data_IF_247829211532
#
_entry.id   IF_247829211532
#
_cell.length_a   1.000
_cell.length_b   1.000
_cell.length_c   1.000
_cell.angle_alpha   90.00
_cell.angle_beta   90.00
_cell.angle_gamma   90.00
#
_symmetry.space_group_name_H-M   'P 1'
#
loop_
_entity.id
_entity.type
_entity.pdbx_description
1 polymer ?
#
# COMPACT_ATOMS: atom_id res chain seq x y z
N UNK A 1 -13.73 -6.33 -12.85
CA UNK A 1 -14.40 -5.29 -12.55
C UNK A 1 -13.05 -4.05 -13.41
N UNK A 2 -13.68 -3.06 -13.87
CA UNK A 2 -12.51 -2.08 -14.20
C UNK A 2 -12.28 -1.08 -13.09
N UNK A 3 -11.05 -1.36 -12.82
CA UNK A 3 -10.46 -0.19 -11.77
C UNK A 3 -10.86 1.21 -12.24
N UNK A 4 -11.59 1.95 -11.11
CA UNK A 4 -11.55 3.43 -11.43
C UNK A 4 -10.50 4.86 -11.42
N UNK A 5 -10.33 5.39 -12.55
CA UNK A 5 -9.28 6.19 -12.92
C UNK A 5 -8.84 7.00 -12.10
N UNK A 6 -7.89 7.79 -11.90
CA UNK A 6 -7.55 9.08 -10.56
C UNK A 6 -8.61 10.21 -11.01
N UNK A 7 -8.56 10.44 -12.42
CA UNK A 7 -9.36 11.18 -12.86
C UNK A 7 -10.83 11.10 -12.81
N UNK A 8 -11.33 10.14 -12.27
CA UNK A 8 -12.91 10.29 -12.06
C UNK A 8 -12.92 10.79 -10.57
N UNK A 9 -12.24 10.26 -9.44
CA UNK A 9 -12.31 10.33 -8.12
C UNK A 9 -11.75 12.09 -7.65
N UNK A 10 -12.66 12.61 -7.29
CA UNK A 10 -12.96 13.65 -6.49
C UNK A 10 -13.17 13.48 -4.88
N UNK A 11 -13.14 14.59 -3.99
CA UNK A 11 -13.24 14.44 -2.50
C UNK A 11 -14.78 14.91 -2.45
N UNK A 12 -15.78 14.43 -2.05
CA UNK A 12 -17.36 14.01 -2.19
C UNK A 12 -17.88 13.05 -3.00
N UNK A 13 -17.18 12.50 -3.72
CA UNK A 13 -17.74 11.74 -4.26
C UNK A 13 -18.16 10.26 -3.83
N UNK A 14 -19.13 9.29 -4.38
CA UNK A 14 -19.48 8.25 -3.43
C UNK A 14 -18.70 6.76 -4.07
N UNK A 15 -17.96 6.28 -3.15
CA UNK A 15 -17.38 5.33 -3.38
C UNK A 15 -17.29 3.54 -3.00
N UNK A 16 -16.89 2.82 -3.27
CA UNK A 16 -16.78 1.42 -2.84
C UNK A 16 -15.41 0.74 -2.94
N UNK A 17 -15.01 0.67 -1.26
CA UNK A 17 -13.87 0.37 -1.56
C UNK A 17 -13.66 -0.89 -0.62
N UNK A 18 -12.66 -1.46 -0.74
CA UNK A 18 -11.88 -2.67 0.35
C UNK A 18 -10.65 -1.79 1.50
N UNK A 19 -11.18 -2.32 2.61
CA UNK A 19 -10.38 -2.20 3.28
C UNK A 19 -9.07 -2.71 3.62
N UNK A 20 -8.07 -2.43 4.58
CA UNK A 20 -6.85 -3.48 4.16
C UNK A 20 -7.34 -4.69 5.21
N UNK A 21 -8.38 -4.80 6.43
CA UNK A 21 -8.78 -5.73 6.97
C UNK A 21 -9.66 -6.75 6.62
N UNK A 22 -10.49 -6.07 5.51
CA UNK A 22 -11.39 -7.06 4.69
C UNK A 22 -11.00 -7.68 3.49
N UNK A 23 -9.62 -7.14 2.89
CA UNK A 23 -8.54 -7.84 1.74
C UNK A 23 -8.71 -9.10 1.82
N UNK A 24 -8.67 -9.71 2.68
CA UNK A 24 -8.88 -10.93 2.73
C UNK A 24 -10.18 -11.90 2.36
N UNK A 25 -11.15 -10.88 2.77
CA UNK A 25 -12.93 -11.60 2.72
C UNK A 25 -13.81 -10.58 1.58
N UNK A 26 -12.94 -10.02 0.76
CA UNK A 26 -13.71 -9.29 -0.19
C UNK A 26 -14.28 -8.01 -0.03
N UNK A 27 -14.92 -7.39 1.01
CA UNK A 27 -16.13 -6.92 1.50
C UNK A 27 -15.63 -5.50 1.53
N UNK A 28 -16.65 -4.75 0.37
CA UNK A 28 -16.78 -3.62 0.25
C UNK A 28 -17.64 -2.86 1.02
N UNK A 29 -16.47 -1.56 1.66
CA UNK A 29 -17.39 -0.12 2.34
C UNK A 29 -17.64 0.71 1.09
N UNK A 30 -18.61 1.43 1.69
CA UNK A 30 -19.28 2.48 1.04
C UNK A 30 -18.92 3.96 1.61
N UNK A 31 -19.03 4.85 1.19
CA UNK A 31 -18.38 6.28 1.59
C UNK A 31 -18.30 6.95 0.86
N UNK A 32 -18.12 8.05 1.23
CA UNK A 32 -17.36 9.31 0.52
C UNK A 32 -16.05 9.85 0.36
N UNK A 33 -15.37 9.94 -0.70
CA UNK A 33 -14.21 10.47 -0.31
C UNK A 33 -13.85 11.82 0.74
N UNK A 34 -12.78 11.87 1.22
CA UNK A 34 -12.20 12.59 2.18
C UNK A 34 -10.94 13.18 1.20
N UNK A 35 -10.02 12.76 1.12
CA UNK A 35 -8.94 12.64 0.63
C UNK A 35 -8.75 11.73 -0.18
N UNK A 36 -7.64 11.91 -1.35
CA UNK A 36 -7.14 11.11 -2.56
C UNK A 36 -5.54 10.70 -1.82
N UNK A 37 -5.21 9.72 -1.53
CA UNK A 37 -3.66 9.26 -1.32
C UNK A 37 -2.86 8.30 -2.09
N UNK A 38 -3.30 8.27 -3.43
CA UNK A 38 -2.45 8.05 -4.46
C UNK A 38 -2.03 8.85 -5.44
N UNK A 39 -0.71 9.13 -6.26
CA UNK A 39 -0.67 10.17 -7.45
C UNK A 39 -0.82 8.72 -8.57
N UNK A 40 -1.79 9.35 -9.37
CA UNK A 40 -1.68 8.65 -10.79
C UNK A 40 -2.89 7.53 -10.64
N UNK A 41 -2.69 6.64 -11.78
CA UNK A 41 -3.46 5.52 -11.85
C UNK A 41 -2.74 4.21 -11.56
N UNK A 42 -3.25 3.59 -11.11
CA UNK A 42 -2.41 2.29 -10.34
C UNK A 42 -3.70 0.95 -10.59
N UNK A 43 -2.49 0.18 -11.06
CA UNK A 43 -3.35 -1.15 -11.73
C UNK A 43 -4.15 -1.60 -10.69
N UNK A 44 -4.11 -1.95 -9.42
CA UNK A 44 -5.00 -2.02 -8.31
C UNK A 44 -5.87 -0.95 -7.74
N UNK A 45 -6.33 -0.32 -7.90
CA UNK A 45 -6.60 0.81 -7.52
C UNK A 45 -6.11 1.75 -6.91
N UNK A 46 -6.81 3.01 -6.36
CA UNK A 46 -6.78 4.32 -6.18
C UNK A 46 -6.79 4.10 -4.39
N UNK A 47 -6.03 4.88 -3.41
CA UNK A 47 -5.79 4.65 -2.35
C UNK A 47 -6.21 5.89 -1.94
N UNK A 48 -7.52 6.11 -1.17
CA UNK A 48 -8.49 6.87 -0.62
C UNK A 48 -8.54 6.85 0.70
N UNK A 49 -8.53 8.05 1.09
CA UNK A 49 -9.60 8.37 2.92
C UNK A 49 -11.06 8.49 2.72
N UNK A 50 -12.00 7.86 3.63
CA UNK A 50 -13.21 8.51 3.58
C UNK A 50 -13.62 9.69 4.46
N UNK A 51 -14.72 10.04 4.61
CA UNK A 51 -14.71 10.85 5.29
C UNK A 51 -15.12 10.64 7.23
N UNK A 52 -15.29 9.05 7.22
CA UNK A 52 -15.36 8.02 8.63
C UNK A 52 -13.75 7.88 8.88
N UNK A 53 -12.82 9.08 7.95
CA UNK A 53 -11.63 8.27 8.55
C UNK A 53 -10.92 6.92 8.12
N UNK A 54 -11.69 6.31 7.45
CA UNK A 54 -11.11 5.03 7.26
C UNK A 54 -10.60 5.19 6.10
N UNK A 55 -9.19 4.24 5.49
CA UNK A 55 -8.70 3.97 4.46
C UNK A 55 -8.59 3.04 3.55
N UNK A 56 -9.01 2.73 2.14
CA UNK A 56 -9.05 1.83 1.26
C UNK A 56 -8.49 1.67 -0.28
N UNK A 57 -9.02 0.95 -0.90
CA UNK A 57 -8.54 0.87 -2.08
C UNK A 57 -9.81 0.85 -3.26
N UNK A 58 -9.92 1.72 -3.64
CA UNK A 58 -11.29 1.96 -4.25
C UNK A 58 -11.52 0.97 -5.27
N UNK A 59 -13.01 0.27 -5.62
CA UNK A 59 -12.68 -0.66 -6.46
C UNK A 59 -13.97 -0.14 -7.52
N UNK A 60 -14.98 0.44 -6.92
CA UNK A 60 -16.18 0.99 -8.27
C UNK A 60 -16.60 2.24 -7.27
N UNK A 61 -17.11 3.30 -8.84
CA UNK A 61 -17.64 4.48 -8.23
C UNK A 61 -19.56 4.17 -7.05
N UNK A 62 -20.20 4.47 -6.31
CA UNK A 62 -21.10 4.08 -6.17
C UNK A 62 -21.88 5.24 -7.09
N UNK A 63 -23.04 4.57 -7.71
CA UNK A 63 -24.03 5.27 -8.78
C UNK A 63 -24.99 6.13 -8.24
N UNK A 64 -24.43 7.31 -7.58
CA UNK A 64 -25.28 8.39 -6.61
C UNK A 64 -25.63 9.68 -7.67
N UNK A 65 -26.92 9.32 -8.10
CA UNK A 65 -27.82 9.79 -9.41
C UNK A 65 -27.83 11.68 -9.11
N UNK A 66 -27.02 11.93 -8.58
CA UNK A 66 -26.91 13.82 -7.55
C UNK A 66 -26.33 14.82 -9.09
N UNK A 67 -26.51 14.00 -10.66
CA UNK A 67 -26.48 14.85 -11.67
C UNK A 67 -27.49 15.60 -11.86
N UNK A 68 -28.84 16.07 -11.93
CA UNK A 68 -29.79 16.75 -12.88
C UNK A 68 -29.96 17.95 -11.63
N UNK A 69 -30.25 19.14 -12.26
CA UNK A 69 -30.57 20.79 -11.92
C UNK A 69 -29.04 21.18 -11.86
N UNK A 70 -28.12 21.78 -12.44
CA UNK A 70 -27.93 22.96 -12.46
C UNK A 70 -27.36 23.14 -13.89
N UNK A 71 -28.30 22.84 -14.98
CA UNK A 71 -28.26 23.28 -16.81
C UNK A 71 -29.00 24.16 -17.15
N UNK A 72 -29.98 24.34 -16.08
CA UNK A 72 -31.38 25.24 -16.77
C UNK A 72 -31.57 26.65 -16.15
N UNK A 73 -30.31 27.59 -16.46
CA UNK A 73 -29.92 28.92 -16.14
C UNK A 73 -28.88 29.57 -16.78
N UNK A 74 -29.43 29.74 -17.94
CA UNK A 74 -28.57 30.47 -19.09
C UNK A 74 -29.44 30.82 -19.88
N UNK A 75 -30.22 32.00 -19.81
CA UNK A 75 -30.70 32.50 -21.20
C UNK A 75 -29.75 32.69 -21.99
N UNK A 76 -30.08 32.06 -23.35
CA UNK A 76 -29.13 32.38 -24.25
C UNK A 76 -29.87 34.09 -24.52
N UNK A 77 -28.31 35.06 -24.81
CA UNK A 77 -28.23 36.00 -25.41
C UNK A 77 -28.00 36.37 -27.19
N UNK A 78 -29.09 36.18 -27.93
CA UNK A 78 -29.45 36.01 -29.23
C UNK A 78 -27.88 36.95 -29.69
N UNK A 79 -27.14 36.90 -30.04
CA UNK A 79 -26.35 37.41 -30.82
C UNK A 79 -27.11 37.61 -32.27
N UNK A 80 -27.24 39.12 -32.57
CA UNK A 80 -28.14 39.59 -33.94
C UNK A 80 -26.09 39.85 -34.47
N UNK A 81 -26.76 39.38 -36.02
CA UNK A 81 -25.83 39.09 -37.31
C UNK A 81 -25.46 40.94 -37.08
N UNK A 82 -24.08 40.87 -37.55
CA UNK A 82 -23.05 41.11 -38.25
C UNK A 82 -21.61 41.88 -38.10
N UNK A 83 -20.93 41.31 -38.93
CA UNK A 83 -19.79 41.28 -39.69
C UNK A 83 -18.37 41.14 -39.38
N UNK A 84 -17.65 40.39 -40.13
CA UNK A 84 -16.04 40.65 -40.01
C UNK A 84 -15.53 39.91 -39.60
N UNK A 85 -14.88 38.49 -40.11
CA UNK A 85 -14.29 37.68 -40.36
C UNK A 85 -13.26 38.08 -41.64
N UNK A 86 -11.78 38.86 -40.80
CA UNK A 86 -11.31 39.02 -41.60
C UNK A 86 -9.76 39.22 -40.10
N UNK A 87 -8.89 38.55 -41.01
CA UNK A 87 -7.14 38.26 -40.58
C UNK A 87 -6.59 37.72 -39.22
N UNK A 88 -6.08 36.94 -39.12
CA UNK A 88 -4.45 36.59 -39.24
C UNK A 88 -4.15 36.73 -37.69
N UNK A 89 -3.73 35.31 -36.76
CA UNK A 89 -2.76 35.02 -35.86
C UNK A 89 -0.90 35.27 -36.61
N UNK A 90 -0.05 35.71 -36.90
CA UNK A 90 1.12 35.28 -36.97
C UNK A 90 1.42 34.84 -35.86
N UNK A 91 2.39 33.46 -36.62
CA UNK A 91 2.86 31.87 -35.77
C UNK A 91 4.25 32.63 -35.34
N UNK A 92 4.35 33.10 -33.82
CA UNK A 92 6.42 33.28 -33.75
C UNK A 92 7.15 31.83 -33.68
N UNK A 93 7.85 32.01 -34.84
CA UNK A 93 9.20 31.02 -34.50
C UNK A 93 9.21 29.57 -34.82
N UNK A 94 9.10 29.75 -36.23
CA UNK A 94 9.09 28.50 -36.88
C UNK A 94 11.15 28.12 -36.59
N UNK A 95 11.04 27.35 -35.48
CA UNK A 95 12.26 26.57 -35.37
C UNK A 95 12.53 25.57 -36.75
N UNK A 96 13.50 25.67 -37.71
CA UNK A 96 13.88 24.62 -38.59
C UNK A 96 14.32 23.73 -38.11
N UNK A 97 12.98 22.69 -38.07
CA UNK A 97 13.50 20.99 -38.15
C UNK A 97 14.52 20.39 -39.35
N UNK A 98 15.64 20.92 -39.19
CA UNK A 98 16.77 20.28 -39.79
C UNK A 98 16.54 18.86 -39.56
N UNK A 99 16.16 17.88 -40.90
CA UNK A 99 16.05 16.68 -40.77
C UNK A 99 17.76 16.49 -40.81
N UNK A 100 18.52 16.86 -39.72
CA UNK A 100 20.01 15.77 -39.90
C UNK A 100 19.65 14.42 -39.50
N UNK A 101 20.18 13.65 -40.50
CA UNK A 101 20.14 12.28 -39.98
C UNK A 101 21.12 12.03 -39.24
N UNK A 102 20.80 12.35 -38.05
CA UNK A 102 21.83 11.82 -36.71
C UNK A 102 21.77 10.24 -37.25
N UNK A 103 21.84 9.67 -37.65
CA UNK A 103 22.94 8.26 -37.63
C UNK A 103 23.33 8.09 -36.43
N UNK A 104 23.09 8.53 -35.02
CA UNK A 104 24.21 7.66 -34.13
C UNK A 104 24.20 6.53 -34.22
N UNK A 105 25.39 6.43 -34.45
CA UNK A 105 26.94 5.16 -34.43
C UNK A 105 26.61 4.83 -33.05
N UNK A 106 25.66 3.98 -32.35
CA UNK A 106 24.95 2.70 -31.55
C UNK A 106 26.16 2.03 -31.55
N UNK A 107 27.41 1.41 -30.62
CA UNK A 107 28.22 0.84 -30.59
C UNK A 107 27.46 -0.58 -31.02
N UNK A 108 27.86 -1.10 -32.19
CA UNK A 108 27.13 -2.78 -32.63
C UNK A 108 27.18 -3.04 -30.80
N UNK A 109 26.02 -4.12 -30.59
CA UNK A 109 25.68 -4.72 -28.99
C UNK A 109 25.94 -6.00 -29.49
N UNK A 110 27.20 -6.34 -29.57
CA UNK A 110 27.55 -7.94 -29.77
C UNK A 110 28.72 -8.34 -28.85
N UNK A 111 28.55 -8.11 -27.40
CA UNK A 111 28.96 -9.63 -27.07
C UNK A 111 28.09 -10.74 -26.32
N UNK A 112 27.69 -11.43 -26.49
CA UNK A 112 27.00 -12.28 -26.06
C UNK A 112 26.78 -12.57 -24.70
N UNK A 113 26.46 -12.09 -24.10
CA UNK A 113 26.43 -12.28 -21.98
C UNK A 113 25.59 -13.63 -22.32
N UNK A 114 26.54 -14.30 -21.28
CA UNK A 114 26.33 -15.82 -20.90
C UNK A 114 25.05 -15.78 -20.39
N UNK A 115 24.52 -17.15 -20.37
CA UNK A 115 23.49 -17.76 -19.75
C UNK A 115 23.73 -17.09 -18.44
N UNK A 116 25.20 -17.48 -17.73
CA UNK A 116 25.37 -17.76 -16.80
C UNK A 116 25.41 -16.52 -16.16
N UNK A 117 25.68 -15.54 -16.32
CA UNK A 117 25.32 -14.02 -15.77
C UNK A 117 24.13 -13.35 -15.78
N UNK A 118 22.90 -13.93 -15.66
CA UNK A 118 21.86 -13.57 -15.40
C UNK A 118 20.95 -15.15 -14.51
N UNK A 119 22.15 -15.51 -14.03
CA UNK A 119 21.58 -16.51 -12.94
C UNK A 119 22.22 -15.80 -11.75
N UNK A 120 21.76 -15.20 -11.39
CA UNK A 120 21.75 -14.70 -9.72
C UNK A 120 21.82 -15.25 -8.77
N UNK A 121 22.72 -16.28 -8.31
CA UNK A 121 23.05 -17.05 -7.37
C UNK A 121 22.93 -16.39 -5.98
N UNK A 122 21.65 -17.22 -5.48
CA UNK A 122 21.51 -16.62 -4.24
C UNK A 122 23.05 -16.45 -2.77
N UNK A 123 23.35 -15.54 -2.87
CA UNK A 123 24.22 -15.29 -1.67
C UNK A 123 23.90 -16.20 -0.54
N UNK A 124 24.47 -16.88 -0.28
CA UNK A 124 24.08 -17.36 0.88
C UNK A 124 24.22 -17.00 2.34
N UNK A 125 23.77 -15.55 2.47
CA UNK A 125 23.40 -14.80 3.70
C UNK A 125 22.60 -15.98 4.66
N UNK A 126 23.42 -16.65 5.22
CA UNK A 126 23.22 -17.07 6.82
C UNK A 126 22.49 -16.36 7.56
N UNK A 127 21.07 -16.45 7.53
CA UNK A 127 20.37 -15.19 8.06
C UNK A 127 20.13 -15.99 9.52
N UNK A 128 20.76 -15.89 10.52
CA UNK A 128 20.59 -15.97 11.79
C UNK A 128 19.27 -14.89 12.13
N UNK A 129 18.03 -15.73 11.76
CA UNK A 129 17.12 -15.35 12.62
C UNK A 129 17.24 -15.72 13.58
N UNK A 130 16.85 -14.22 14.80
CA UNK A 130 16.60 -14.12 16.61
C UNK A 130 15.32 -14.61 16.27
N UNK A 131 14.71 -16.36 16.78
CA UNK A 131 13.82 -16.78 17.03
C UNK A 131 12.77 -15.39 18.23
N UNK A 132 11.83 -14.50 17.71
CA UNK A 132 10.95 -13.64 18.14
C UNK A 132 9.50 -14.65 18.18
N UNK A 133 9.70 -15.40 19.32
CA UNK A 133 8.71 -16.03 20.03
C UNK A 133 8.36 -15.14 21.37
N UNK A 134 6.95 -13.96 20.59
CA UNK A 134 6.65 -13.73 21.83
C UNK A 134 5.60 -13.99 22.69
N UNK A 135 6.14 -14.29 23.35
CA UNK A 135 5.39 -14.81 25.13
C UNK A 135 5.69 -13.57 26.31
N UNK A 136 5.45 -12.66 26.76
CA UNK A 136 6.34 -11.32 27.02
C UNK A 136 5.71 -11.24 28.82
N UNK A 137 5.64 -12.58 29.31
CA UNK A 137 5.75 -12.09 30.36
C UNK A 137 6.14 -13.86 31.20
N UNK A 138 5.98 -14.74 30.96
CA UNK A 138 6.83 -16.18 30.68
C UNK A 138 8.09 -16.44 31.10
N UNK A 139 8.97 -15.47 30.15
CA UNK A 139 10.16 -15.40 29.90
C UNK A 139 10.96 -15.03 30.78
N UNK A 140 10.56 -13.90 31.86
CA UNK A 140 10.91 -12.60 32.85
C UNK A 140 10.64 -13.84 34.00
N UNK A 141 9.50 -14.50 34.46
CA UNK A 141 9.44 -15.38 35.52
C UNK A 141 10.07 -16.66 35.73
N UNK A 142 10.64 -16.92 34.53
CA UNK A 142 11.14 -18.12 34.35
C UNK A 142 12.98 -18.19 34.33
N UNK A 143 13.09 -16.94 33.78
CA UNK A 143 14.76 -16.50 33.48
C UNK A 143 15.20 -16.47 35.53
N UNK A 144 14.29 -15.56 36.41
CA UNK A 144 14.39 -15.12 37.65
C UNK A 144 15.01 -16.74 38.24
N UNK A 145 13.58 -17.93 37.99
CA UNK A 145 13.96 -19.02 38.92
C UNK A 145 14.90 -19.43 38.13
N UNK A 146 15.82 -19.84 36.81
CA UNK A 146 16.75 -20.54 36.61
C UNK A 146 18.17 -19.51 37.25
N UNK A 147 17.73 -18.53 37.39
CA UNK A 147 18.86 -17.67 38.52
C UNK A 147 19.08 -18.00 40.28
N UNK A 148 18.07 -18.41 40.44
CA UNK A 148 17.88 -19.28 41.88
C UNK A 148 18.06 -20.57 42.29
N UNK A 149 17.77 -21.17 40.52
CA UNK A 149 17.88 -22.68 41.17
C UNK A 149 18.82 -23.08 39.85
N UNK A 150 20.55 -22.87 39.95
CA UNK A 150 21.12 -23.16 38.55
C UNK A 150 21.55 -24.92 38.83
N UNK A 151 21.12 -25.61 39.61
CA UNK A 151 21.21 -26.21 39.48
C UNK A 151 20.23 -27.70 39.21
N UNK A 152 18.86 -27.03 39.04
CA UNK A 152 18.10 -27.23 38.29
C UNK A 152 18.66 -27.44 36.55
N UNK A 153 17.17 -28.29 35.65
CA UNK A 153 17.03 -28.10 34.16
C UNK A 153 16.08 -27.05 34.14
N UNK A 154 16.36 -26.18 33.08
CA UNK A 154 15.63 -25.07 32.54
C UNK A 154 14.64 -25.77 31.70
N UNK A 155 14.50 -27.27 31.66
CA UNK A 155 13.13 -27.73 31.19
C UNK A 155 12.02 -27.73 32.13
N UNK A 156 12.93 -28.16 33.47
CA UNK A 156 12.41 -28.83 34.08
C UNK A 156 11.46 -27.90 34.85
N UNK A 157 12.15 -26.77 35.47
CA UNK A 157 11.71 -25.21 35.40
C UNK A 157 10.87 -24.53 34.93
N UNK A 158 10.84 -24.71 33.68
CA UNK A 158 9.54 -24.81 32.54
C UNK A 158 8.45 -25.32 32.70
N UNK A 159 8.67 -26.44 32.88
CA UNK A 159 7.46 -27.81 33.08
C UNK A 159 6.46 -27.28 33.93
N UNK A 160 7.12 -27.01 35.49
CA UNK A 160 6.93 -26.48 36.83
C UNK A 160 6.07 -25.45 36.59
N UNK A 161 6.28 -24.19 35.88
CA UNK A 161 5.85 -23.25 35.59
C UNK A 161 4.65 -22.92 34.70
N UNK A 162 4.39 -23.91 33.89
CA UNK A 162 3.28 -24.62 33.23
C UNK A 162 2.24 -25.06 33.96
N UNK A 163 2.57 -25.96 34.99
CA UNK A 163 1.89 -26.60 35.75
C UNK A 163 1.20 -26.23 37.40
N UNK A 164 1.82 -24.67 37.38
CA UNK A 164 1.26 -23.94 38.46
C UNK A 164 1.19 -22.50 37.92
N UNK A 165 -0.24 -21.95 38.47
CA UNK A 165 -0.63 -20.40 37.90
C UNK A 165 -0.32 -19.56 38.89
N UNK A 166 0.64 -19.91 39.82
CA UNK A 166 1.29 -18.69 40.83
C UNK A 166 2.64 -19.05 40.78
N UNK A 167 3.78 -18.27 40.82
CA UNK A 167 5.12 -18.19 40.89
C UNK A 167 5.64 -18.88 42.06
N UNK A 168 5.19 -18.25 43.14
CA UNK A 168 5.55 -18.72 44.22
C UNK A 168 5.40 -20.05 44.65
N UNK A 169 3.84 -20.83 44.04
CA UNK A 169 3.57 -22.23 44.35
C UNK A 169 5.03 -22.98 43.26
N UNK A 170 5.06 -22.28 42.30
CA UNK A 170 6.19 -23.21 41.05
C UNK A 170 7.55 -22.98 41.98
N UNK A 171 7.97 -22.34 42.75
CA UNK A 171 8.99 -21.41 43.69
C UNK A 171 9.13 -22.51 44.65
N UNK A 172 8.20 -23.18 45.50
CA UNK A 172 8.28 -23.57 46.73
C UNK A 172 8.49 -25.25 46.34
N UNK A 173 7.57 -25.91 45.18
CA UNK A 173 8.09 -27.23 44.45
C UNK A 173 9.89 -26.99 44.03
N UNK A 174 10.51 -26.12 43.49
CA UNK A 174 11.84 -26.20 43.23
C UNK A 174 12.19 -25.84 44.24
N UNK A 175 12.03 -25.44 45.34
CA UNK A 175 13.21 -25.41 46.07
C UNK A 175 13.01 -26.80 47.07
N UNK A 176 12.09 -27.80 46.87
CA UNK A 176 12.29 -29.30 47.65
C UNK A 176 13.27 -30.30 46.83
N UNK A 177 13.00 -29.81 45.23
CA UNK A 177 13.75 -30.57 44.38
C UNK A 177 15.32 -29.99 44.15
N UNK A 178 15.98 -28.78 44.63
CA UNK A 178 16.89 -28.05 44.90
C UNK A 178 18.01 -28.98 45.81
#
# INVERSE_FOLDING_TARGET
>A
MAVPKMSQLRPGVGVNMILKADQRSGKLTTGQISEILTRGDHPRGIKVRLSNGQVGRVQSLSASSDQQAITQIMPYVQASSDENYEQSPSHPGGRKFTLQEDYRQDPTPHESTSLADYIRAPSSSKRKHPSSSSTPVKDTTQAILEKNFPDLDSALIAAILADHENVEDARGVLSLLS
#
